data_IF_982487254438
#
_entry.id   IF_982487254438
#
_cell.length_a   1.000
_cell.length_b   1.000
_cell.length_c   1.000
_cell.angle_alpha   90.00
_cell.angle_beta   90.00
_cell.angle_gamma   90.00
#
_symmetry.space_group_name_H-M   'P 1'
#
loop_
_entity.id
_entity.type
_entity.pdbx_description
1 polymer ?
2 non-polymer ?
3 non-polymer ?
4 non-polymer ?
5 non-polymer ?
6 water ?
#
# COMPACT_ATOMS: atom_id res chain seq x y z
N UNK A 20 -7.22 -23.61 -23.17
CA UNK A 20 -7.82 -24.92 -22.95
C UNK A 20 -7.54 -25.48 -21.56
N UNK A 21 -6.52 -24.95 -20.90
CA UNK A 21 -6.26 -25.29 -19.51
C UNK A 21 -7.13 -24.42 -18.63
N UNK A 22 -8.16 -24.98 -18.01
CA UNK A 22 -9.08 -24.12 -17.27
C UNK A 22 -9.08 -24.38 -15.79
N UNK A 23 -8.00 -24.98 -15.30
CA UNK A 23 -7.78 -25.16 -13.87
C UNK A 23 -7.80 -23.86 -13.10
N UNK A 24 -8.30 -23.90 -11.89
CA UNK A 24 -8.10 -22.78 -10.98
C UNK A 24 -6.60 -22.77 -10.57
N UNK A 25 -6.03 -21.60 -10.28
CA UNK A 25 -4.60 -21.54 -9.93
C UNK A 25 -4.23 -22.49 -8.81
N UNK A 26 -5.16 -22.71 -7.90
CA UNK A 26 -4.88 -23.53 -6.74
C UNK A 26 -4.71 -24.98 -7.12
N UNK A 27 -4.96 -25.29 -8.39
CA UNK A 27 -4.75 -26.63 -8.93
C UNK A 27 -3.39 -26.76 -9.61
N UNK A 28 -2.66 -25.66 -9.67
CA UNK A 28 -1.42 -25.63 -10.44
C UNK A 28 -0.22 -25.55 -9.52
N UNK A 29 0.93 -25.98 -10.02
CA UNK A 29 2.21 -25.70 -9.38
C UNK A 29 2.63 -24.25 -9.63
N UNK A 30 3.45 -23.72 -8.71
CA UNK A 30 3.89 -22.32 -8.77
C UNK A 30 4.37 -21.88 -10.16
N UNK A 31 5.24 -22.70 -10.75
CA UNK A 31 5.84 -22.42 -12.04
C UNK A 31 4.86 -22.56 -13.20
N UNK A 32 3.61 -22.87 -12.90
CA UNK A 32 2.59 -22.90 -13.93
C UNK A 32 1.75 -21.63 -13.88
N UNK A 33 1.87 -20.86 -12.81
CA UNK A 33 1.05 -19.67 -12.65
C UNK A 33 1.18 -18.71 -13.84
N UNK A 34 0.04 -18.34 -14.40
CA UNK A 34 -0.03 -17.37 -15.49
C UNK A 34 -0.37 -15.96 -14.96
N UNK A 35 -0.28 -14.94 -15.81
CA UNK A 35 -0.77 -13.61 -15.44
C UNK A 35 -2.24 -13.65 -14.97
N UNK A 36 -3.08 -14.34 -15.74
CA UNK A 36 -4.48 -14.46 -15.36
C UNK A 36 -4.61 -15.12 -13.96
N UNK A 37 -3.84 -16.19 -13.75
CA UNK A 37 -3.83 -16.90 -12.48
C UNK A 37 -3.52 -15.93 -11.34
N UNK A 38 -2.48 -15.10 -11.50
CA UNK A 38 -2.18 -14.09 -10.48
C UNK A 38 -3.30 -13.07 -10.27
N UNK A 39 -3.96 -12.65 -11.35
CA UNK A 39 -5.15 -11.81 -11.19
C UNK A 39 -6.27 -12.49 -10.37
N UNK A 40 -6.59 -13.74 -10.73
CA UNK A 40 -7.64 -14.49 -10.01
C UNK A 40 -7.21 -14.61 -8.56
N UNK A 41 -5.94 -14.97 -8.38
CA UNK A 41 -5.34 -15.11 -7.04
C UNK A 41 -5.54 -13.85 -6.20
N UNK A 42 -5.19 -12.71 -6.75
CA UNK A 42 -5.38 -11.47 -5.98
C UNK A 42 -6.84 -11.16 -5.73
N UNK A 43 -7.68 -11.52 -6.68
CA UNK A 43 -9.13 -11.38 -6.50
C UNK A 43 -9.60 -12.28 -5.35
N UNK A 44 -9.14 -13.54 -5.35
CA UNK A 44 -9.52 -14.48 -4.29
C UNK A 44 -9.18 -13.95 -2.89
N UNK A 45 -8.03 -13.30 -2.76
CA UNK A 45 -7.58 -12.81 -1.47
C UNK A 45 -7.83 -11.31 -1.23
N UNK A 46 -8.48 -10.65 -2.19
CA UNK A 46 -8.78 -9.21 -2.15
C UNK A 46 -7.52 -8.35 -1.98
N UNK A 47 -6.52 -8.67 -2.78
CA UNK A 47 -5.23 -7.98 -2.66
C UNK A 47 -5.17 -6.85 -3.71
N UNK A 48 -5.19 -5.60 -3.24
CA UNK A 48 -4.97 -4.48 -4.16
C UNK A 48 -3.59 -3.90 -3.89
N UNK A 49 -2.90 -3.47 -4.95
CA UNK A 49 -1.58 -2.88 -4.79
C UNK A 49 -1.44 -1.54 -5.55
N UNK A 50 -0.43 -0.79 -5.16
CA UNK A 50 0.10 0.34 -5.90
C UNK A 50 1.62 0.24 -5.83
N UNK A 51 2.29 0.69 -6.90
CA UNK A 51 3.74 0.70 -7.00
C UNK A 51 4.15 -0.17 -8.18
N UNK A 52 5.38 0.00 -8.66
CA UNK A 52 5.85 -0.74 -9.83
C UNK A 52 6.45 -2.09 -9.50
N UNK A 53 6.33 -3.02 -10.44
CA UNK A 53 7.03 -4.30 -10.34
C UNK A 53 6.87 -4.97 -8.98
N UNK A 54 5.62 -5.08 -8.55
CA UNK A 54 5.27 -5.79 -7.34
C UNK A 54 5.62 -7.26 -7.48
N UNK A 55 6.35 -7.83 -6.51
CA UNK A 55 6.61 -9.27 -6.64
C UNK A 55 5.31 -10.13 -6.48
N UNK A 56 5.28 -11.32 -7.08
CA UNK A 56 4.15 -12.23 -6.87
C UNK A 56 3.97 -12.52 -5.38
N UNK A 57 2.70 -12.60 -4.93
CA UNK A 57 2.37 -12.97 -3.55
C UNK A 57 2.65 -14.46 -3.26
N UNK A 58 2.72 -14.78 -1.99
CA UNK A 58 3.04 -16.13 -1.55
C UNK A 58 1.76 -16.97 -1.62
N UNK A 59 1.82 -18.11 -2.32
CA UNK A 59 0.66 -19.01 -2.45
C UNK A 59 0.45 -19.86 -1.21
N UNK A 60 1.55 -20.23 -0.56
CA UNK A 60 1.51 -20.95 0.72
C UNK A 60 2.91 -20.90 1.31
N UNK A 61 3.06 -21.28 2.58
CA UNK A 61 4.43 -21.26 3.15
C UNK A 61 5.36 -22.15 2.37
N UNK A 62 4.90 -23.34 2.04
CA UNK A 62 5.75 -24.29 1.33
C UNK A 62 6.16 -23.73 -0.02
N UNK A 63 5.25 -22.99 -0.63
CA UNK A 63 5.47 -22.47 -1.96
C UNK A 63 6.32 -21.23 -1.89
N UNK A 64 6.52 -20.74 -0.68
CA UNK A 64 7.30 -19.51 -0.49
C UNK A 64 8.77 -19.88 -0.60
N UNK A 65 9.60 -18.88 -0.80
CA UNK A 65 11.05 -19.10 -0.82
C UNK A 65 11.67 -18.79 0.53
N UNK A 66 10.89 -18.90 1.61
CA UNK A 66 11.44 -18.62 2.92
C UNK A 66 12.44 -19.69 3.32
N UNK A 67 13.48 -19.31 4.09
CA UNK A 67 14.51 -20.27 4.53
C UNK A 67 13.88 -21.35 5.37
N UNK A 68 14.44 -22.57 5.32
CA UNK A 68 13.97 -23.72 6.10
C UNK A 68 13.77 -23.36 7.55
N UNK A 69 14.76 -22.75 8.19
CA UNK A 69 14.62 -22.48 9.62
C UNK A 69 13.49 -21.50 9.94
N UNK A 70 13.16 -20.63 8.97
CA UNK A 70 12.12 -19.66 9.20
C UNK A 70 10.78 -20.37 9.08
N UNK A 71 10.65 -21.19 8.05
CA UNK A 71 9.43 -21.96 7.87
C UNK A 71 9.19 -22.87 9.07
N UNK A 72 10.28 -23.34 9.68
CA UNK A 72 10.11 -24.27 10.80
C UNK A 72 9.47 -23.53 11.97
N UNK A 73 9.88 -22.28 12.14
CA UNK A 73 9.34 -21.49 13.25
C UNK A 73 7.92 -21.08 12.93
N UNK A 74 7.65 -20.72 11.68
CA UNK A 74 6.27 -20.46 11.26
C UNK A 74 5.37 -21.68 11.56
N UNK A 75 5.84 -22.85 11.12
CA UNK A 75 5.06 -24.08 11.30
C UNK A 75 4.87 -24.43 12.78
N UNK A 76 5.88 -24.14 13.60
CA UNK A 76 5.79 -24.46 15.02
C UNK A 76 4.94 -23.47 15.82
N UNK A 77 4.85 -22.23 15.35
CA UNK A 77 3.94 -21.25 15.95
C UNK A 77 2.49 -21.52 15.57
N UNK A 78 2.27 -22.41 14.61
CA UNK A 78 0.93 -22.75 14.16
C UNK A 78 0.29 -21.91 13.06
N UNK A 79 0.98 -20.89 12.57
CA UNK A 79 0.44 -20.11 11.47
C UNK A 79 0.31 -21.00 10.22
N UNK A 80 -0.81 -21.66 10.04
CA UNK A 80 -0.91 -22.65 8.95
C UNK A 80 -0.92 -22.08 7.51
N UNK A 81 -1.58 -20.92 7.33
CA UNK A 81 -1.60 -20.27 6.02
C UNK A 81 -1.31 -18.80 6.19
N UNK A 82 -0.60 -18.21 5.22
CA UNK A 82 -0.41 -16.75 5.19
C UNK A 82 -1.78 -16.06 5.10
N UNK A 83 -1.99 -14.99 5.86
CA UNK A 83 -3.15 -14.11 5.69
C UNK A 83 -2.91 -13.22 4.46
N UNK A 84 -3.97 -12.60 3.94
CA UNK A 84 -3.77 -11.76 2.73
C UNK A 84 -2.64 -10.74 2.80
N UNK A 85 -2.54 -9.96 3.88
CA UNK A 85 -1.50 -8.95 3.96
C UNK A 85 -0.13 -9.63 3.98
N UNK A 86 -0.06 -10.80 4.64
CA UNK A 86 1.22 -11.50 4.71
C UNK A 86 1.61 -11.96 3.32
N UNK A 87 0.64 -12.48 2.56
CA UNK A 87 0.93 -13.02 1.23
C UNK A 87 1.65 -12.03 0.34
N UNK A 88 1.22 -10.78 0.42
CA UNK A 88 1.74 -9.77 -0.52
C UNK A 88 2.84 -8.92 0.08
N UNK A 89 2.74 -8.64 1.37
CA UNK A 89 3.71 -7.72 1.95
C UNK A 89 5.07 -8.43 2.15
N UNK A 90 5.04 -9.73 2.50
CA UNK A 90 6.28 -10.42 2.80
C UNK A 90 7.31 -10.39 1.67
N UNK A 91 6.93 -10.74 0.45
CA UNK A 91 7.81 -10.67 -0.72
C UNK A 91 8.33 -9.21 -0.99
N UNK A 92 7.52 -8.19 -0.78
CA UNK A 92 7.98 -6.81 -0.94
C UNK A 92 9.04 -6.47 0.10
N UNK A 93 8.77 -6.84 1.36
CA UNK A 93 9.73 -6.71 2.44
C UNK A 93 11.05 -7.43 2.19
N UNK A 94 10.97 -8.56 1.50
CA UNK A 94 12.18 -9.32 1.19
C UNK A 94 13.01 -8.70 0.08
N UNK A 95 12.48 -7.63 -0.52
CA UNK A 95 13.23 -6.88 -1.52
C UNK A 95 13.74 -5.59 -0.88
N UNK A 96 13.61 -5.46 0.44
CA UNK A 96 13.99 -4.25 1.19
C UNK A 96 13.16 -3.02 0.83
N UNK A 97 11.95 -3.23 0.31
CA UNK A 97 11.15 -2.11 -0.16
C UNK A 97 10.20 -1.63 0.93
N UNK A 98 9.97 -0.32 0.96
CA UNK A 98 9.04 0.26 1.91
C UNK A 98 7.61 -0.06 1.53
N UNK A 99 6.75 -0.06 2.55
CA UNK A 99 5.39 -0.51 2.39
C UNK A 99 4.44 0.32 3.19
N UNK A 100 3.34 0.67 2.55
CA UNK A 100 2.20 1.11 3.28
C UNK A 100 1.13 0.01 3.19
N UNK A 101 0.75 -0.53 4.34
CA UNK A 101 -0.18 -1.64 4.36
C UNK A 101 -1.48 -1.14 4.94
N UNK A 102 -2.53 -1.25 4.14
CA UNK A 102 -3.83 -0.81 4.60
C UNK A 102 -4.67 -2.01 4.98
N UNK A 103 -4.89 -2.12 6.28
CA UNK A 103 -5.50 -3.31 6.87
C UNK A 103 -5.61 -3.04 8.35
N UNK A 104 -6.55 -3.70 9.00
CA UNK A 104 -6.83 -3.45 10.38
C UNK A 104 -6.26 -4.53 11.28
N UNK A 105 -6.04 -4.18 12.54
CA UNK A 105 -5.47 -5.12 13.49
C UNK A 105 -6.35 -6.35 13.53
N UNK A 106 -5.72 -7.52 13.61
CA UNK A 106 -6.41 -8.81 13.49
C UNK A 106 -6.18 -9.44 12.12
N UNK A 107 -5.52 -8.73 11.22
CA UNK A 107 -5.38 -9.25 9.86
C UNK A 107 -4.03 -9.91 9.61
N UNK A 108 -3.20 -9.97 10.67
CA UNK A 108 -1.89 -10.59 10.60
C UNK A 108 -0.80 -9.65 10.12
N UNK A 109 -1.02 -8.34 10.32
CA UNK A 109 -0.01 -7.32 10.03
C UNK A 109 1.35 -7.65 10.68
N UNK A 110 1.31 -8.02 11.96
CA UNK A 110 2.52 -8.14 12.76
C UNK A 110 3.48 -9.14 12.16
N UNK A 111 3.03 -10.38 11.93
CA UNK A 111 3.88 -11.31 11.24
C UNK A 111 4.30 -10.87 9.83
N UNK A 112 3.43 -10.11 9.16
CA UNK A 112 3.78 -9.60 7.84
C UNK A 112 5.06 -8.74 7.89
N UNK A 113 5.19 -7.91 8.91
CA UNK A 113 6.43 -7.15 9.00
C UNK A 113 7.57 -7.90 9.73
N UNK A 114 7.22 -8.80 10.64
CA UNK A 114 8.24 -9.51 11.41
C UNK A 114 9.06 -10.48 10.54
N UNK A 115 8.39 -11.19 9.65
CA UNK A 115 9.08 -12.22 8.86
C UNK A 115 10.29 -11.75 8.01
N UNK A 116 10.14 -10.68 7.22
CA UNK A 116 11.32 -10.25 6.46
C UNK A 116 12.46 -9.81 7.37
N UNK A 117 12.14 -9.13 8.46
CA UNK A 117 13.12 -8.80 9.49
C UNK A 117 13.85 -10.03 10.03
N UNK A 118 13.11 -11.10 10.30
CA UNK A 118 13.75 -12.30 10.89
C UNK A 118 14.62 -12.98 9.84
N UNK A 119 14.13 -13.02 8.61
CA UNK A 119 14.98 -13.55 7.55
C UNK A 119 16.28 -12.73 7.55
N UNK A 120 16.17 -11.41 7.52
CA UNK A 120 17.38 -10.58 7.42
C UNK A 120 18.34 -10.82 8.59
N UNK A 121 17.84 -10.68 9.81
CA UNK A 121 18.71 -10.88 10.97
C UNK A 121 19.42 -12.24 11.03
N UNK A 122 18.65 -13.32 10.89
CA UNK A 122 19.20 -14.64 11.08
C UNK A 122 20.01 -15.13 9.92
N UNK A 123 20.12 -14.36 8.86
CA UNK A 123 20.95 -14.78 7.73
C UNK A 123 22.19 -13.93 7.61
N UNK A 124 22.36 -12.96 8.51
CA UNK A 124 23.63 -12.27 8.58
C UNK A 124 24.74 -13.31 8.88
N UNK A 125 25.94 -13.12 8.29
CA UNK A 125 27.15 -13.87 8.63
C UNK A 125 27.48 -13.66 10.10
N UNK A 126 28.05 -14.67 10.75
CA UNK A 126 28.27 -14.61 12.18
C UNK A 126 29.25 -13.52 12.45
N UNK A 127 30.23 -13.44 11.56
CA UNK A 127 31.22 -12.39 11.62
C UNK A 127 30.50 -11.02 11.63
N UNK A 128 29.39 -10.92 10.91
CA UNK A 128 28.68 -9.66 10.80
C UNK A 128 27.67 -9.43 11.91
N UNK A 129 27.18 -10.52 12.52
CA UNK A 129 26.24 -10.43 13.62
C UNK A 129 27.05 -10.06 14.85
N UNK A 130 28.37 -10.04 14.69
CA UNK A 130 29.23 -9.75 15.81
C UNK A 130 29.28 -8.26 16.05
N UNK A 131 28.86 -7.84 17.24
CA UNK A 131 29.31 -6.54 17.74
C UNK A 131 29.58 -6.53 19.26
N UNK A 132 30.77 -6.08 19.63
CA UNK A 132 31.23 -6.11 21.02
C UNK A 132 30.52 -5.08 21.91
N UNK A 133 30.31 -3.88 21.39
CA UNK A 133 29.56 -2.86 22.11
C UNK A 133 28.08 -3.01 21.79
N UNK A 134 27.23 -2.60 22.72
CA UNK A 134 25.77 -2.61 22.50
C UNK A 134 25.33 -1.38 21.69
N UNK A 135 24.69 -1.63 20.56
CA UNK A 135 24.38 -0.54 19.62
C UNK A 135 22.89 -0.36 19.38
N UNK A 136 22.07 -0.78 20.35
CA UNK A 136 20.64 -0.65 20.22
C UNK A 136 20.14 -1.69 19.26
N UNK A 137 18.85 -1.60 18.88
CA UNK A 137 18.13 -2.63 18.12
C UNK A 137 18.41 -2.60 16.62
N UNK A 138 18.10 -3.71 15.94
CA UNK A 138 18.09 -3.68 14.49
C UNK A 138 16.79 -3.09 14.02
N UNK A 139 15.77 -3.10 14.90
CA UNK A 139 14.41 -2.70 14.50
C UNK A 139 13.64 -2.04 15.61
N UNK A 140 12.85 -1.03 15.24
CA UNK A 140 11.89 -0.48 16.16
C UNK A 140 10.47 -0.55 15.60
N UNK A 141 9.54 -1.00 16.43
CA UNK A 141 8.15 -1.12 16.06
C UNK A 141 7.37 -0.18 16.97
N UNK A 142 6.82 0.85 16.35
CA UNK A 142 6.11 1.88 17.10
C UNK A 142 4.59 1.65 17.08
N UNK A 143 3.96 1.63 18.24
CA UNK A 143 2.50 1.48 18.31
C UNK A 143 1.91 2.65 19.09
N UNK A 144 0.64 3.00 18.82
CA UNK A 144 0.07 4.19 19.45
C UNK A 144 -0.33 3.96 20.88
N UNK A 145 -0.62 2.72 21.24
CA UNK A 145 -1.09 2.42 22.58
C UNK A 145 -0.33 1.29 23.26
N UNK A 146 -0.32 1.37 24.59
CA UNK A 146 0.26 0.36 25.42
C UNK A 146 -0.37 -1.01 25.15
N UNK A 147 -1.69 -1.00 24.96
CA UNK A 147 -2.44 -2.22 24.70
C UNK A 147 -1.95 -2.90 23.43
N UNK A 148 -1.88 -2.12 22.35
CA UNK A 148 -1.41 -2.67 21.08
C UNK A 148 0.07 -3.07 21.11
N UNK A 149 0.90 -2.24 21.73
CA UNK A 149 2.31 -2.59 21.89
C UNK A 149 2.52 -3.97 22.57
N UNK A 150 1.76 -4.23 23.61
CA UNK A 150 1.86 -5.51 24.31
C UNK A 150 1.42 -6.69 23.43
N UNK A 151 0.34 -6.51 22.67
CA UNK A 151 -0.04 -7.51 21.70
C UNK A 151 1.13 -7.81 20.78
N UNK A 152 1.70 -6.77 20.21
CA UNK A 152 2.82 -6.95 19.30
C UNK A 152 4.00 -7.65 19.96
N UNK A 153 4.32 -7.23 21.18
CA UNK A 153 5.39 -7.83 21.95
C UNK A 153 5.22 -9.34 22.12
N UNK A 154 4.00 -9.74 22.51
CA UNK A 154 3.78 -11.15 22.84
C UNK A 154 4.04 -11.94 21.60
N UNK A 155 3.55 -11.43 20.47
CA UNK A 155 3.74 -12.12 19.21
C UNK A 155 5.20 -12.09 18.75
N UNK A 156 5.85 -10.97 18.98
CA UNK A 156 7.25 -10.88 18.61
C UNK A 156 8.08 -11.87 19.44
N UNK A 157 7.84 -11.93 20.74
CA UNK A 157 8.56 -12.91 21.58
C UNK A 157 8.38 -14.33 21.05
N UNK A 158 7.14 -14.72 20.78
CA UNK A 158 6.88 -16.10 20.36
C UNK A 158 7.57 -16.45 19.04
N UNK A 159 7.75 -15.46 18.16
CA UNK A 159 8.54 -15.67 16.97
C UNK A 159 10.07 -15.59 17.20
N UNK A 160 10.48 -14.67 18.06
CA UNK A 160 11.88 -14.32 18.19
C UNK A 160 12.69 -15.23 19.08
N UNK A 161 12.09 -15.68 20.18
CA UNK A 161 12.80 -16.53 21.13
C UNK A 161 13.37 -17.79 20.49
N UNK A 162 12.54 -18.56 19.78
CA UNK A 162 13.08 -19.76 19.13
C UNK A 162 14.27 -19.45 18.23
N UNK A 163 14.37 -18.21 17.77
CA UNK A 163 15.43 -17.83 16.83
C UNK A 163 16.59 -17.14 17.54
N UNK A 164 16.50 -17.05 18.86
CA UNK A 164 17.50 -16.37 19.66
C UNK A 164 17.48 -14.87 19.41
N UNK A 165 16.30 -14.32 19.19
CA UNK A 165 16.16 -12.90 18.91
C UNK A 165 15.48 -12.22 20.11
N UNK A 166 16.13 -11.21 20.67
CA UNK A 166 15.67 -10.55 21.89
C UNK A 166 14.81 -9.31 21.63
N UNK A 167 13.72 -9.20 22.38
CA UNK A 167 12.76 -8.14 22.19
C UNK A 167 12.53 -7.41 23.51
N UNK A 168 12.61 -6.09 23.49
CA UNK A 168 12.32 -5.29 24.67
C UNK A 168 11.22 -4.25 24.43
N UNK A 169 10.31 -4.15 25.41
CA UNK A 169 9.15 -3.25 25.33
C UNK A 169 9.44 -1.95 26.09
N UNK A 170 9.37 -0.82 25.38
CA UNK A 170 9.53 0.49 25.99
C UNK A 170 8.17 1.22 25.94
N UNK A 171 7.36 1.00 26.96
CA UNK A 171 5.98 1.44 26.97
C UNK A 171 5.54 1.89 28.37
N UNK A 172 4.41 2.60 28.46
CA UNK A 172 3.88 3.02 29.75
C UNK A 172 3.13 1.91 30.44
N UNK A 173 2.89 2.04 31.74
CA UNK A 173 2.17 1.03 32.50
C UNK A 173 3.10 0.00 33.09
N UNK A 174 4.40 0.24 32.92
CA UNK A 174 5.43 -0.63 33.45
C UNK A 174 6.41 0.20 34.29
N UNK A 175 6.96 -0.42 35.33
CA UNK A 175 7.94 0.23 36.20
C UNK A 175 9.15 0.69 35.39
N UNK A 176 9.76 1.80 35.81
CA UNK A 176 10.96 2.33 35.14
C UNK A 176 12.21 1.61 35.62
N UNK A 177 12.14 0.98 36.78
CA UNK A 177 13.24 0.14 37.24
C UNK A 177 13.35 -1.07 36.31
N UNK A 178 12.24 -1.81 36.18
CA UNK A 178 12.16 -2.98 35.31
C UNK A 178 12.53 -2.57 33.89
N UNK A 179 11.94 -1.48 33.42
CA UNK A 179 12.20 -1.00 32.08
C UNK A 179 13.65 -0.57 31.93
N UNK A 180 14.10 0.28 32.83
CA UNK A 180 15.49 0.74 32.85
C UNK A 180 16.48 -0.41 32.88
N UNK A 181 16.15 -1.46 33.64
CA UNK A 181 17.02 -2.63 33.71
C UNK A 181 17.09 -3.36 32.38
N UNK A 182 15.94 -3.81 31.89
CA UNK A 182 15.86 -4.54 30.62
C UNK A 182 16.65 -3.84 29.51
N UNK A 183 16.63 -2.51 29.52
CA UNK A 183 17.35 -1.75 28.50
C UNK A 183 18.84 -2.03 28.51
N UNK A 184 19.41 -2.15 29.70
CA UNK A 184 20.84 -2.33 29.84
C UNK A 184 21.37 -3.59 29.13
N UNK A 185 20.51 -4.59 28.99
CA UNK A 185 20.93 -5.90 28.51
C UNK A 185 21.23 -6.03 27.01
N UNK A 186 20.76 -5.10 26.21
CA UNK A 186 20.94 -5.20 24.77
C UNK A 186 19.81 -5.99 24.11
N UNK A 187 19.42 -5.61 22.90
CA UNK A 187 18.38 -6.37 22.19
C UNK A 187 18.40 -6.21 20.67
N UNK A 188 17.56 -6.98 19.99
CA UNK A 188 17.48 -6.89 18.55
C UNK A 188 16.27 -6.08 18.12
N UNK A 189 15.20 -6.15 18.89
CA UNK A 189 13.95 -5.46 18.52
C UNK A 189 13.41 -4.70 19.72
N UNK A 190 13.03 -3.46 19.49
CA UNK A 190 12.32 -2.70 20.50
C UNK A 190 10.92 -2.44 20.01
N UNK A 191 9.95 -2.71 20.88
CA UNK A 191 8.57 -2.32 20.61
C UNK A 191 8.28 -1.17 21.58
N UNK A 192 7.66 -0.10 21.08
CA UNK A 192 7.46 1.11 21.88
C UNK A 192 6.19 1.91 21.58
N UNK A 193 5.83 2.78 22.52
CA UNK A 193 4.83 3.83 22.25
C UNK A 193 5.57 5.18 22.11
N UNK A 194 5.01 6.12 21.34
CA UNK A 194 5.72 7.34 20.96
C UNK A 194 6.19 8.18 22.15
N UNK A 195 5.33 8.37 23.14
CA UNK A 195 5.65 9.25 24.25
C UNK A 195 6.81 8.72 25.08
N UNK A 196 6.78 7.42 25.27
CA UNK A 196 7.76 6.71 26.08
C UNK A 196 9.09 6.69 25.34
N UNK A 197 9.02 6.45 24.04
CA UNK A 197 10.21 6.29 23.23
C UNK A 197 11.01 7.60 23.07
N UNK A 198 10.29 8.70 22.92
CA UNK A 198 10.97 9.95 22.74
C UNK A 198 11.70 10.34 24.04
N UNK A 199 11.06 10.12 25.18
CA UNK A 199 11.69 10.43 26.46
C UNK A 199 12.95 9.63 26.65
N UNK A 200 12.92 8.36 26.24
CA UNK A 200 14.07 7.49 26.36
C UNK A 200 15.22 7.91 25.45
N UNK A 201 14.88 8.32 24.25
CA UNK A 201 15.86 8.81 23.30
C UNK A 201 16.42 10.13 23.79
N UNK A 202 15.55 11.01 24.24
CA UNK A 202 15.95 12.32 24.75
C UNK A 202 16.94 12.21 25.91
N UNK A 203 16.86 11.11 26.66
CA UNK A 203 17.78 10.93 27.79
C UNK A 203 18.90 9.96 27.47
N UNK A 204 18.96 9.52 26.22
CA UNK A 204 20.01 8.61 25.78
C UNK A 204 20.02 7.31 26.60
N UNK A 205 18.85 6.83 27.03
CA UNK A 205 18.77 5.50 27.61
C UNK A 205 18.84 4.44 26.51
N UNK A 206 18.70 4.88 25.26
CA UNK A 206 18.67 3.99 24.11
C UNK A 206 19.04 4.75 22.85
N UNK A 207 19.76 4.11 21.93
CA UNK A 207 20.13 4.75 20.66
C UNK A 207 19.69 3.92 19.44
N UNK A 208 19.62 4.56 18.28
CA UNK A 208 19.20 3.88 17.05
C UNK A 208 20.38 3.71 16.08
N UNK A 209 21.53 3.34 16.60
CA UNK A 209 22.74 3.25 15.77
C UNK A 209 22.72 2.19 14.65
N UNK A 210 22.13 1.02 14.89
CA UNK A 210 22.09 -0.04 13.87
C UNK A 210 20.68 -0.38 13.41
N UNK A 211 19.75 0.53 13.63
CA UNK A 211 18.38 0.30 13.24
C UNK A 211 18.30 0.33 11.74
N UNK A 212 17.74 -0.71 11.16
CA UNK A 212 17.63 -0.81 9.71
C UNK A 212 16.19 -1.12 9.31
N UNK A 213 15.29 -1.02 10.30
CA UNK A 213 13.91 -1.43 10.15
C UNK A 213 13.06 -0.53 11.01
N UNK A 214 12.13 0.19 10.40
CA UNK A 214 11.28 1.10 11.13
C UNK A 214 9.81 0.72 10.86
N UNK A 215 9.04 0.45 11.91
CA UNK A 215 7.61 0.19 11.72
C UNK A 215 6.70 1.17 12.46
N UNK A 216 5.79 1.81 11.72
CA UNK A 216 4.69 2.54 12.34
C UNK A 216 3.37 1.78 12.20
N UNK A 217 2.87 1.25 13.31
CA UNK A 217 1.63 0.47 13.28
C UNK A 217 0.44 1.35 13.74
N UNK A 218 -0.71 1.25 13.06
CA UNK A 218 -1.85 2.16 13.30
C UNK A 218 -1.48 3.65 13.28
N UNK A 219 -0.84 4.05 12.21
CA UNK A 219 -0.36 5.44 12.13
C UNK A 219 -1.51 6.46 12.20
N UNK A 220 -2.68 6.08 11.69
CA UNK A 220 -3.85 6.95 11.79
C UNK A 220 -4.26 7.20 13.26
N UNK A 221 -4.28 6.14 14.06
CA UNK A 221 -4.53 6.28 15.48
C UNK A 221 -3.45 7.12 16.19
N UNK A 222 -2.20 6.97 15.80
CA UNK A 222 -1.15 7.86 16.34
C UNK A 222 -1.50 9.30 16.05
N UNK A 223 -1.89 9.58 14.81
CA UNK A 223 -2.28 10.94 14.43
C UNK A 223 -3.43 11.41 15.30
N UNK A 224 -4.47 10.57 15.43
CA UNK A 224 -5.65 10.95 16.20
C UNK A 224 -5.32 11.29 17.64
N UNK A 225 -4.27 10.65 18.18
CA UNK A 225 -3.94 10.86 19.57
C UNK A 225 -3.12 12.12 19.79
N UNK A 226 -2.70 12.76 18.70
CA UNK A 226 -1.89 13.96 18.80
C UNK A 226 -0.41 13.68 18.71
N UNK A 227 -0.06 12.46 18.32
CA UNK A 227 1.35 12.03 18.29
C UNK A 227 2.18 12.46 17.07
N UNK A 228 1.60 13.17 16.11
CA UNK A 228 2.39 13.58 14.92
C UNK A 228 3.74 14.24 15.25
N UNK A 229 3.75 15.24 16.12
CA UNK A 229 5.03 15.89 16.43
C UNK A 229 6.00 14.95 17.13
N UNK A 230 5.51 14.05 17.97
CA UNK A 230 6.40 13.15 18.70
C UNK A 230 6.97 12.13 17.73
N UNK A 231 6.15 11.69 16.79
CA UNK A 231 6.62 10.73 15.83
C UNK A 231 7.64 11.40 14.89
N UNK A 232 7.42 12.68 14.57
CA UNK A 232 8.40 13.46 13.82
C UNK A 232 9.74 13.50 14.56
N UNK A 233 9.67 13.85 15.83
CA UNK A 233 10.87 14.05 16.61
C UNK A 233 11.64 12.74 16.74
N UNK A 234 10.93 11.62 16.90
CA UNK A 234 11.56 10.31 16.93
C UNK A 234 12.36 10.00 15.66
N UNK A 235 11.78 10.32 14.51
CA UNK A 235 12.45 10.14 13.21
C UNK A 235 13.76 10.89 13.16
N UNK A 236 13.80 12.05 13.82
CA UNK A 236 14.97 12.89 13.80
C UNK A 236 16.20 12.19 14.46
N UNK A 237 15.98 11.14 15.24
CA UNK A 237 17.07 10.45 15.90
C UNK A 237 17.64 9.29 15.08
N UNK A 238 16.96 8.92 13.99
CA UNK A 238 17.47 7.87 13.11
C UNK A 238 18.63 8.41 12.30
N UNK A 239 19.70 7.60 12.10
CA UNK A 239 20.84 8.04 11.28
C UNK A 239 20.41 8.26 9.83
N UNK A 240 20.71 9.43 9.27
CA UNK A 240 20.10 9.86 8.00
C UNK A 240 20.65 9.10 6.82
N UNK A 241 21.88 8.66 6.98
CA UNK A 241 22.67 8.10 5.92
C UNK A 241 22.30 6.67 5.54
N UNK A 242 21.34 6.06 6.25
CA UNK A 242 20.92 4.74 5.84
C UNK A 242 19.57 4.78 5.11
N UNK A 243 19.04 5.97 4.85
CA UNK A 243 17.76 6.08 4.11
C UNK A 243 18.01 5.81 2.63
N UNK A 244 17.06 5.16 1.97
CA UNK A 244 17.16 4.89 0.56
C UNK A 244 17.15 6.21 -0.21
N UNK A 245 17.70 6.19 -1.44
CA UNK A 245 17.66 7.35 -2.32
C UNK A 245 16.23 7.51 -2.87
N UNK A 246 15.87 8.73 -3.15
CA UNK A 246 14.53 9.04 -3.64
C UNK A 246 14.58 9.01 -5.16
N UNK A 247 14.69 7.84 -5.75
CA UNK A 247 14.71 7.74 -7.20
C UNK A 247 13.94 6.49 -7.60
N UNK A 248 13.79 6.27 -8.90
CA UNK A 248 13.09 5.09 -9.36
C UNK A 248 13.80 3.81 -8.87
N UNK A 249 15.06 3.93 -8.50
CA UNK A 249 15.80 2.75 -8.03
C UNK A 249 15.20 2.17 -6.76
N UNK A 250 14.59 3.02 -5.95
CA UNK A 250 14.00 2.57 -4.67
C UNK A 250 12.90 1.53 -4.82
N UNK A 251 12.45 1.32 -6.06
CA UNK A 251 11.39 0.34 -6.32
C UNK A 251 11.78 -0.47 -7.55
N UNK A 252 13.08 -0.52 -7.83
CA UNK A 252 13.62 -1.47 -8.79
C UNK A 252 13.91 -2.78 -8.05
N UNK A 253 13.28 -3.90 -8.47
CA UNK A 253 13.33 -5.15 -7.70
C UNK A 253 14.71 -5.77 -7.73
N UNK A 254 15.38 -5.76 -8.88
CA UNK A 254 16.72 -6.33 -8.97
C UNK A 254 17.69 -5.64 -8.03
N UNK A 255 17.63 -4.31 -8.02
CA UNK A 255 18.54 -3.52 -7.21
C UNK A 255 18.18 -3.59 -5.75
N UNK A 256 16.89 -3.52 -5.44
CA UNK A 256 16.50 -3.54 -4.04
C UNK A 256 16.70 -4.94 -3.41
N UNK A 257 16.49 -5.99 -4.21
CA UNK A 257 16.79 -7.35 -3.74
C UNK A 257 18.27 -7.52 -3.45
N UNK A 258 19.09 -7.03 -4.38
CA UNK A 258 20.54 -7.12 -4.18
C UNK A 258 20.92 -6.32 -2.94
N UNK A 259 20.20 -5.24 -2.68
CA UNK A 259 20.49 -4.46 -1.47
C UNK A 259 20.04 -5.22 -0.18
N UNK A 260 18.88 -5.85 -0.22
CA UNK A 260 18.46 -6.69 0.92
C UNK A 260 19.52 -7.74 1.27
N UNK A 261 19.99 -8.44 0.26
CA UNK A 261 21.00 -9.49 0.46
C UNK A 261 22.35 -8.96 0.93
N UNK A 262 22.57 -7.67 0.73
CA UNK A 262 23.84 -7.03 1.10
C UNK A 262 24.07 -7.05 2.59
N UNK A 263 23.21 -7.79 3.28
CA UNK A 263 23.32 -7.98 4.70
C UNK A 263 23.32 -6.71 5.50
N UNK A 264 24.35 -6.60 6.32
CA UNK A 264 24.51 -5.59 7.32
C UNK A 264 24.43 -4.19 6.78
N UNK A 265 24.79 -3.99 5.51
CA UNK A 265 24.91 -2.61 4.98
C UNK A 265 23.79 -2.13 4.10
N UNK A 266 22.67 -2.83 4.13
CA UNK A 266 21.53 -2.44 3.31
C UNK A 266 20.92 -1.08 3.70
N UNK A 267 20.14 -0.47 2.80
CA UNK A 267 19.34 0.66 3.23
C UNK A 267 18.32 0.23 4.27
N UNK A 268 17.91 1.16 5.12
CA UNK A 268 16.80 0.90 6.03
C UNK A 268 15.54 0.65 5.22
N UNK A 269 14.58 -0.04 5.81
CA UNK A 269 13.29 -0.11 5.22
C UNK A 269 12.27 0.26 6.30
N UNK A 270 11.15 0.79 5.83
CA UNK A 270 10.17 1.37 6.69
C UNK A 270 8.82 0.84 6.24
N UNK A 271 7.99 0.47 7.22
CA UNK A 271 6.67 -0.04 7.00
C UNK A 271 5.67 0.79 7.79
N UNK A 272 4.61 1.25 7.13
CA UNK A 272 3.56 1.94 7.84
C UNK A 272 2.29 1.11 7.67
N UNK A 273 1.61 0.84 8.76
CA UNK A 273 0.28 0.23 8.70
C UNK A 273 -0.72 1.28 9.15
N UNK A 274 -1.84 1.35 8.43
CA UNK A 274 -2.93 2.26 8.80
C UNK A 274 -4.24 1.65 8.34
N UNK A 275 -5.34 2.26 8.72
CA UNK A 275 -6.64 1.93 8.14
C UNK A 275 -7.10 3.04 7.20
N UNK A 276 -6.55 4.23 7.40
CA UNK A 276 -6.98 5.41 6.64
C UNK A 276 -5.78 6.25 6.22
N UNK A 277 -5.97 7.18 5.28
CA UNK A 277 -4.92 8.06 4.79
C UNK A 277 -5.30 9.51 4.84
N UNK A 278 -5.55 10.04 6.04
CA UNK A 278 -5.79 11.48 6.05
C UNK A 278 -4.47 12.22 5.78
N UNK A 279 -4.55 13.53 5.63
CA UNK A 279 -3.36 14.26 5.20
C UNK A 279 -2.17 14.11 6.15
N UNK A 280 -2.39 14.10 7.45
CA UNK A 280 -1.32 13.93 8.40
C UNK A 280 -0.59 12.61 8.22
N UNK A 281 -1.33 11.57 7.88
CA UNK A 281 -0.71 10.27 7.66
C UNK A 281 0.11 10.31 6.38
N UNK A 282 -0.37 11.05 5.38
CA UNK A 282 0.37 11.21 4.15
C UNK A 282 1.65 12.04 4.40
N UNK A 283 1.58 13.01 5.31
CA UNK A 283 2.81 13.72 5.72
C UNK A 283 3.84 12.78 6.31
N UNK A 284 3.39 11.89 7.19
CA UNK A 284 4.31 10.94 7.80
C UNK A 284 4.98 10.12 6.71
N UNK A 285 4.16 9.64 5.79
CA UNK A 285 4.63 8.79 4.72
C UNK A 285 5.67 9.51 3.85
N UNK A 286 5.42 10.78 3.49
CA UNK A 286 6.36 11.54 2.67
C UNK A 286 7.73 11.65 3.36
N UNK A 287 7.73 11.79 4.66
CA UNK A 287 8.97 11.87 5.43
C UNK A 287 9.63 10.52 5.64
N UNK A 288 8.89 9.60 6.23
CA UNK A 288 9.42 8.30 6.61
C UNK A 288 9.80 7.41 5.43
N UNK A 289 9.03 7.46 4.34
CA UNK A 289 9.11 6.39 3.34
C UNK A 289 9.67 6.82 2.03
N UNK A 290 10.24 5.89 1.29
CA UNK A 290 10.72 6.25 -0.04
C UNK A 290 10.12 5.30 -1.07
N UNK A 291 9.33 5.86 -2.00
CA UNK A 291 8.66 5.10 -3.05
C UNK A 291 8.02 3.80 -2.54
N UNK A 292 7.19 3.90 -1.49
CA UNK A 292 6.61 2.69 -0.92
C UNK A 292 5.60 2.04 -1.88
N UNK A 293 5.48 0.72 -1.75
CA UNK A 293 4.42 -0.02 -2.39
C UNK A 293 3.24 0.05 -1.45
N UNK A 294 2.03 0.10 -2.02
CA UNK A 294 0.86 0.00 -1.17
C UNK A 294 0.26 -1.41 -1.28
N UNK A 295 -0.11 -1.96 -0.13
CA UNK A 295 -0.86 -3.21 -0.10
C UNK A 295 -2.15 -2.95 0.64
N UNK A 296 -3.25 -3.12 -0.07
CA UNK A 296 -4.55 -2.83 0.46
C UNK A 296 -5.37 -4.12 0.43
N UNK A 297 -5.87 -4.53 1.59
CA UNK A 297 -6.70 -5.73 1.66
C UNK A 297 -8.18 -5.41 1.84
N UNK A 298 -9.01 -5.99 0.97
CA UNK A 298 -10.45 -6.03 1.22
C UNK A 298 -11.22 -5.14 0.27
N UNK A 299 -12.49 -4.88 0.61
CA UNK A 299 -13.37 -4.02 -0.20
C UNK A 299 -13.70 -4.57 -1.57
N UNK A 300 -13.65 -5.89 -1.76
CA UNK A 300 -14.00 -6.44 -3.06
C UNK A 300 -15.31 -5.81 -3.59
N UNK A 301 -16.27 -5.63 -2.71
CA UNK A 301 -17.60 -5.16 -3.11
C UNK A 301 -17.70 -3.65 -3.14
N UNK A 302 -16.61 -2.95 -2.80
CA UNK A 302 -16.68 -1.52 -2.64
C UNK A 302 -15.50 -0.85 -3.31
N UNK A 303 -15.57 -0.73 -4.63
CA UNK A 303 -14.52 -0.22 -5.50
C UNK A 303 -13.99 1.13 -5.03
N UNK A 304 -14.84 2.00 -4.48
CA UNK A 304 -14.36 3.32 -4.12
C UNK A 304 -13.29 3.30 -3.02
N UNK A 305 -13.34 2.30 -2.16
CA UNK A 305 -12.36 2.22 -1.06
C UNK A 305 -10.97 1.84 -1.58
N UNK A 306 -10.94 1.22 -2.76
CA UNK A 306 -9.74 0.54 -3.22
C UNK A 306 -9.33 0.95 -4.60
N UNK A 307 -9.96 2.01 -5.13
CA UNK A 307 -9.56 2.53 -6.43
C UNK A 307 -9.09 3.96 -6.22
N UNK A 308 -7.92 4.30 -6.74
CA UNK A 308 -7.43 5.67 -6.60
C UNK A 308 -8.29 6.68 -7.41
N UNK A 309 -8.85 7.66 -6.74
CA UNK A 309 -9.72 8.62 -7.39
C UNK A 309 -9.17 10.05 -7.36
N UNK A 310 -9.26 10.71 -8.51
CA UNK A 310 -8.78 12.10 -8.64
C UNK A 310 -9.87 12.91 -9.32
N UNK A 311 -10.05 14.15 -8.89
CA UNK A 311 -11.07 15.03 -9.47
C UNK A 311 -10.45 16.38 -9.88
N UNK A 312 -11.02 16.93 -10.94
CA UNK A 312 -10.73 18.27 -11.42
C UNK A 312 -12.02 19.01 -11.57
N UNK A 313 -12.14 20.13 -10.85
CA UNK A 313 -13.28 21.01 -10.99
C UNK A 313 -13.00 21.99 -12.12
N UNK A 314 -13.97 22.14 -13.01
CA UNK A 314 -13.77 22.97 -14.16
C UNK A 314 -15.12 23.38 -14.72
N UNK A 315 -15.11 24.25 -15.71
CA UNK A 315 -16.31 24.47 -16.49
C UNK A 315 -16.32 23.47 -17.63
N UNK A 316 -17.50 23.23 -18.16
CA UNK A 316 -17.73 22.28 -19.21
C UNK A 316 -16.81 22.52 -20.41
N UNK A 317 -16.54 23.79 -20.73
CA UNK A 317 -15.79 24.14 -21.92
C UNK A 317 -14.31 23.71 -21.77
N UNK A 318 -13.89 23.45 -20.53
CA UNK A 318 -12.50 23.11 -20.28
C UNK A 318 -12.20 21.62 -20.43
N UNK A 319 -13.24 20.79 -20.54
CA UNK A 319 -13.04 19.35 -20.50
C UNK A 319 -12.12 18.79 -21.59
N UNK A 320 -12.27 19.28 -22.82
CA UNK A 320 -11.57 18.62 -23.93
C UNK A 320 -10.05 18.84 -23.86
N UNK A 321 -9.67 20.06 -23.52
CA UNK A 321 -8.27 20.36 -23.38
C UNK A 321 -7.63 19.65 -22.17
N UNK A 322 -8.37 19.52 -21.06
CA UNK A 322 -7.82 18.80 -19.90
C UNK A 322 -7.63 17.34 -20.25
N UNK A 323 -8.61 16.74 -20.94
CA UNK A 323 -8.45 15.36 -21.38
C UNK A 323 -7.19 15.20 -22.22
N UNK A 324 -7.04 16.04 -23.25
CA UNK A 324 -5.87 15.97 -24.11
C UNK A 324 -4.57 16.07 -23.33
N UNK A 325 -4.51 17.02 -22.40
CA UNK A 325 -3.31 17.17 -21.58
C UNK A 325 -3.01 15.88 -20.81
N UNK A 326 -4.06 15.27 -20.27
CA UNK A 326 -3.92 13.98 -19.58
C UNK A 326 -3.41 12.90 -20.54
N UNK A 327 -4.08 12.73 -21.67
CA UNK A 327 -3.66 11.74 -22.65
C UNK A 327 -2.20 11.94 -23.10
N UNK A 328 -1.81 13.19 -23.31
CA UNK A 328 -0.45 13.51 -23.75
C UNK A 328 0.63 13.07 -22.74
N UNK A 329 0.25 12.96 -21.48
CA UNK A 329 1.13 12.46 -20.46
C UNK A 329 1.45 10.97 -20.70
N UNK A 330 0.64 10.31 -21.53
CA UNK A 330 0.79 8.88 -21.79
C UNK A 330 -0.01 7.99 -20.84
N UNK A 331 -0.42 6.83 -21.32
CA UNK A 331 -1.19 5.91 -20.49
C UNK A 331 -0.90 4.44 -20.79
N UNK A 332 -1.47 3.56 -19.96
CA UNK A 332 -1.42 2.13 -20.21
C UNK A 332 -2.71 1.63 -20.81
N UNK A 333 -2.75 1.44 -22.12
CA UNK A 333 -3.95 0.99 -22.84
C UNK A 333 -4.31 -0.43 -22.42
N UNK A 334 -5.62 -0.75 -22.38
CA UNK A 334 -6.63 0.21 -22.81
C UNK A 334 -7.13 1.05 -21.63
N UNK A 335 -7.76 2.17 -21.94
CA UNK A 335 -8.40 2.96 -20.91
C UNK A 335 -9.86 3.14 -21.30
N UNK A 336 -10.69 3.56 -20.36
CA UNK A 336 -12.08 3.85 -20.68
C UNK A 336 -12.44 5.27 -20.31
N UNK A 337 -13.14 5.96 -21.21
CA UNK A 337 -13.64 7.31 -20.94
C UNK A 337 -15.14 7.21 -20.95
N UNK A 338 -15.78 7.65 -19.88
CA UNK A 338 -17.24 7.61 -19.81
C UNK A 338 -17.82 8.98 -20.08
N UNK A 339 -18.94 8.99 -20.82
CA UNK A 339 -19.78 10.17 -21.03
C UNK A 339 -21.26 9.86 -20.78
N UNK A 340 -22.05 10.91 -20.59
CA UNK A 340 -23.43 10.70 -20.16
C UNK A 340 -24.45 10.42 -21.28
N UNK A 341 -24.19 10.92 -22.49
CA UNK A 341 -25.12 10.74 -23.59
C UNK A 341 -24.43 10.21 -24.86
N UNK A 342 -25.14 9.38 -25.63
CA UNK A 342 -24.51 8.58 -26.68
C UNK A 342 -23.98 9.43 -27.81
N UNK A 343 -24.51 10.65 -27.95
CA UNK A 343 -24.02 11.59 -28.94
C UNK A 343 -22.64 12.08 -28.51
N UNK A 344 -22.51 12.35 -27.22
CA UNK A 344 -21.22 12.68 -26.65
C UNK A 344 -20.22 11.62 -27.03
N UNK A 345 -20.57 10.37 -26.71
CA UNK A 345 -19.75 9.21 -27.05
C UNK A 345 -19.17 9.35 -28.46
N UNK A 346 -20.04 9.53 -29.44
CA UNK A 346 -19.61 9.56 -30.84
C UNK A 346 -18.71 10.75 -31.20
N UNK A 347 -19.08 11.96 -30.75
CA UNK A 347 -18.32 13.16 -31.07
C UNK A 347 -16.97 13.25 -30.34
N UNK A 348 -16.94 12.84 -29.07
CA UNK A 348 -15.66 12.83 -28.36
C UNK A 348 -14.73 11.88 -29.09
N UNK A 349 -15.24 10.70 -29.42
CA UNK A 349 -14.48 9.66 -30.09
C UNK A 349 -13.86 10.13 -31.41
N UNK A 350 -14.62 10.93 -32.16
CA UNK A 350 -14.12 11.46 -33.42
C UNK A 350 -12.88 12.33 -33.15
N UNK A 351 -13.02 13.25 -32.20
CA UNK A 351 -11.97 14.24 -31.93
C UNK A 351 -10.65 13.55 -31.60
N UNK A 352 -10.75 12.45 -30.87
CA UNK A 352 -9.57 11.70 -30.43
C UNK A 352 -8.86 11.04 -31.62
N UNK A 353 -9.66 10.46 -32.51
CA UNK A 353 -9.14 9.87 -33.74
C UNK A 353 -8.52 10.96 -34.59
N UNK A 354 -9.02 12.18 -34.45
CA UNK A 354 -8.44 13.35 -35.11
C UNK A 354 -7.07 13.67 -34.53
N UNK A 355 -6.95 13.57 -33.21
CA UNK A 355 -5.68 13.81 -32.52
C UNK A 355 -4.74 12.62 -32.63
N UNK A 356 -5.06 11.70 -33.54
CA UNK A 356 -4.26 10.51 -33.74
C UNK A 356 -4.33 9.52 -32.60
N UNK A 357 -5.54 9.21 -32.15
CA UNK A 357 -5.74 8.19 -31.12
C UNK A 357 -6.62 7.08 -31.67
N UNK A 358 -6.36 5.84 -31.24
CA UNK A 358 -7.17 4.69 -31.66
C UNK A 358 -8.36 4.50 -30.74
N UNK A 359 -9.53 4.98 -31.17
CA UNK A 359 -10.69 4.99 -30.28
C UNK A 359 -11.86 4.13 -30.76
N UNK A 360 -12.38 3.31 -29.84
CA UNK A 360 -13.59 2.54 -30.07
C UNK A 360 -14.77 3.23 -29.41
N UNK A 361 -15.96 3.05 -29.99
CA UNK A 361 -17.17 3.61 -29.43
C UNK A 361 -18.08 2.53 -28.85
N UNK A 362 -18.90 2.92 -27.88
CA UNK A 362 -19.88 2.02 -27.25
C UNK A 362 -20.92 2.79 -26.44
N UNK A 371 -19.43 -4.96 -31.10
CA UNK A 371 -19.62 -5.23 -29.68
C UNK A 371 -18.45 -6.04 -29.12
N UNK A 372 -18.49 -7.36 -29.34
CA UNK A 372 -17.36 -8.21 -28.98
C UNK A 372 -16.13 -7.72 -29.74
N UNK A 373 -16.38 -7.25 -30.96
CA UNK A 373 -15.32 -6.81 -31.87
C UNK A 373 -14.47 -5.70 -31.26
N UNK A 374 -15.12 -4.79 -30.53
CA UNK A 374 -14.44 -3.68 -29.90
C UNK A 374 -13.45 -4.14 -28.84
N UNK A 375 -13.88 -5.09 -28.01
CA UNK A 375 -13.08 -5.54 -26.87
C UNK A 375 -11.88 -6.37 -27.28
N UNK A 376 -12.02 -7.09 -28.39
CA UNK A 376 -10.94 -7.90 -28.92
C UNK A 376 -9.75 -7.01 -29.29
N UNK A 377 -10.02 -6.01 -30.11
CA UNK A 377 -9.01 -5.03 -30.49
C UNK A 377 -8.35 -4.38 -29.30
N UNK A 378 -9.16 -3.91 -28.35
CA UNK A 378 -8.64 -3.35 -27.11
C UNK A 378 -7.77 -4.38 -26.43
N UNK A 379 -8.31 -5.58 -26.24
CA UNK A 379 -7.57 -6.66 -25.61
C UNK A 379 -6.29 -6.93 -26.38
N UNK A 380 -6.37 -6.84 -27.71
CA UNK A 380 -5.24 -7.14 -28.59
C UNK A 380 -4.20 -6.02 -28.60
N UNK A 381 -4.63 -4.80 -28.27
CA UNK A 381 -3.75 -3.67 -28.28
C UNK A 381 -4.03 -2.73 -29.45
N UNK A 382 -4.85 -3.19 -30.38
CA UNK A 382 -5.22 -2.42 -31.55
C UNK A 382 -5.75 -1.05 -31.16
N UNK A 383 -6.91 -1.04 -30.51
CA UNK A 383 -7.50 0.20 -30.00
C UNK A 383 -7.03 0.45 -28.57
N UNK A 384 -6.82 1.71 -28.21
CA UNK A 384 -6.24 2.03 -26.92
C UNK A 384 -7.25 2.71 -26.01
N UNK A 385 -8.24 3.36 -26.61
CA UNK A 385 -9.26 4.10 -25.87
C UNK A 385 -10.68 3.68 -26.20
N UNK A 386 -11.42 3.26 -25.18
CA UNK A 386 -12.84 3.00 -25.30
C UNK A 386 -13.67 4.18 -24.79
N UNK A 387 -14.49 4.77 -25.65
CA UNK A 387 -15.42 5.79 -25.20
C UNK A 387 -16.77 5.11 -25.01
N UNK A 388 -17.48 5.46 -23.93
CA UNK A 388 -18.72 4.75 -23.58
C UNK A 388 -19.64 5.52 -22.63
N UNK A 389 -20.92 5.14 -22.65
CA UNK A 389 -21.95 5.64 -21.73
C UNK A 389 -22.24 4.61 -20.63
N UNK A 390 -23.05 4.96 -19.64
CA UNK A 390 -23.29 4.03 -18.53
C UNK A 390 -23.82 2.64 -18.95
N UNK A 391 -24.37 2.52 -20.15
CA UNK A 391 -24.91 1.24 -20.60
C UNK A 391 -23.97 0.08 -20.24
N UNK A 396 -21.00 -4.51 -20.84
CA UNK A 396 -20.85 -5.94 -20.96
C UNK A 396 -19.73 -6.49 -20.06
N UNK A 397 -18.73 -7.12 -20.66
CA UNK A 397 -17.64 -7.76 -19.91
C UNK A 397 -16.31 -7.32 -20.51
N UNK A 398 -15.43 -6.77 -19.68
CA UNK A 398 -14.18 -6.17 -20.18
C UNK A 398 -13.01 -6.29 -19.19
N UNK A 399 -11.81 -6.38 -19.73
CA UNK A 399 -10.60 -6.55 -18.93
C UNK A 399 -10.40 -5.40 -17.91
N UNK A 400 -9.53 -5.64 -16.93
CA UNK A 400 -9.14 -4.62 -15.96
C UNK A 400 -8.42 -3.49 -16.72
N UNK A 401 -8.74 -2.25 -16.38
CA UNK A 401 -8.06 -1.12 -17.00
C UNK A 401 -7.21 -0.32 -16.02
N UNK A 402 -6.14 0.29 -16.52
CA UNK A 402 -5.28 1.09 -15.69
C UNK A 402 -5.97 2.39 -15.32
N UNK A 403 -6.85 2.89 -16.19
CA UNK A 403 -7.43 4.22 -15.98
C UNK A 403 -8.86 4.34 -16.53
N UNK A 404 -9.72 4.93 -15.70
CA UNK A 404 -11.06 5.27 -16.13
C UNK A 404 -11.17 6.82 -16.06
N UNK A 405 -11.60 7.46 -17.15
CA UNK A 405 -11.90 8.90 -17.01
C UNK A 405 -13.37 9.21 -17.12
N UNK A 406 -13.90 9.84 -16.08
CA UNK A 406 -15.30 10.28 -16.12
C UNK A 406 -15.30 11.67 -16.72
N UNK A 407 -15.31 11.72 -18.06
CA UNK A 407 -15.32 12.98 -18.82
C UNK A 407 -16.56 13.78 -18.43
N UNK A 408 -17.67 13.07 -18.29
CA UNK A 408 -18.90 13.56 -17.69
C UNK A 408 -19.07 12.83 -16.38
N UNK A 409 -19.35 13.54 -15.29
CA UNK A 409 -19.60 12.85 -14.03
C UNK A 409 -20.94 12.14 -14.09
N UNK A 410 -21.03 10.95 -13.50
CA UNK A 410 -22.31 10.20 -13.42
C UNK A 410 -23.39 10.98 -12.67
N UNK A 411 -24.66 10.67 -12.93
CA UNK A 411 -25.75 11.41 -12.30
C UNK A 411 -26.13 10.84 -10.91
N UNK A 412 -25.57 9.69 -10.56
CA UNK A 412 -25.79 9.14 -9.23
C UNK A 412 -24.52 8.39 -8.84
N UNK A 413 -24.31 8.17 -7.56
CA UNK A 413 -23.04 7.60 -7.12
C UNK A 413 -22.95 6.09 -7.41
N UNK A 414 -24.08 5.42 -7.52
CA UNK A 414 -24.03 4.00 -7.87
C UNK A 414 -23.44 3.78 -9.28
N UNK A 415 -23.87 4.55 -10.28
CA UNK A 415 -23.24 4.47 -11.61
C UNK A 415 -21.72 4.83 -11.58
N UNK A 416 -21.38 5.85 -10.82
CA UNK A 416 -19.98 6.25 -10.66
C UNK A 416 -19.16 5.05 -10.11
N UNK A 417 -19.67 4.44 -9.04
CA UNK A 417 -19.03 3.25 -8.41
C UNK A 417 -18.81 2.12 -9.43
N UNK A 418 -19.84 1.79 -10.18
CA UNK A 418 -19.72 0.79 -11.23
C UNK A 418 -18.65 1.17 -12.26
N UNK A 419 -18.60 2.44 -12.67
CA UNK A 419 -17.56 2.86 -13.61
C UNK A 419 -16.15 2.65 -13.10
N UNK A 420 -15.85 3.18 -11.93
CA UNK A 420 -14.47 3.14 -11.51
C UNK A 420 -14.08 1.66 -11.17
N UNK A 421 -15.08 0.84 -10.97
CA UNK A 421 -14.89 -0.58 -10.67
C UNK A 421 -14.22 -1.32 -11.82
N UNK A 422 -14.20 -0.65 -12.97
CA UNK A 422 -13.59 -1.19 -14.18
C UNK A 422 -12.06 -1.22 -14.15
N UNK A 423 -11.43 -0.57 -13.18
CA UNK A 423 -10.00 -0.73 -13.02
C UNK A 423 -9.67 -2.16 -12.52
N UNK A 424 -10.69 -2.93 -12.15
CA UNK A 424 -10.51 -4.32 -11.69
C UNK A 424 -10.99 -4.57 -10.28
N UNK A 425 -11.44 -5.79 -10.02
CA UNK A 425 -11.76 -6.23 -8.65
C UNK A 425 -10.59 -6.13 -7.67
N UNK A 426 -9.36 -6.36 -8.15
CA UNK A 426 -8.17 -6.40 -7.28
C UNK A 426 -6.90 -6.07 -8.07
N UNK A 427 -5.73 -6.41 -7.54
CA UNK A 427 -4.50 -6.12 -8.28
C UNK A 427 -4.22 -4.62 -8.32
N UNK A 428 -3.55 -4.16 -9.38
CA UNK A 428 -3.24 -2.72 -9.48
C UNK A 428 -4.48 -1.86 -9.22
N UNK A 429 -4.35 -0.94 -8.27
CA UNK A 429 -5.46 -0.05 -7.93
C UNK A 429 -6.06 0.61 -9.17
N UNK A 430 -5.20 1.07 -10.08
CA UNK A 430 -5.67 1.86 -11.21
C UNK A 430 -6.11 3.25 -10.78
N UNK A 431 -6.57 4.07 -11.72
CA UNK A 431 -6.91 5.45 -11.40
C UNK A 431 -8.20 5.83 -12.05
N UNK A 432 -9.06 6.52 -11.31
CA UNK A 432 -10.28 7.09 -11.92
C UNK A 432 -10.22 8.59 -11.79
N UNK A 433 -10.25 9.27 -12.94
CA UNK A 433 -10.16 10.74 -12.98
C UNK A 433 -11.52 11.29 -13.36
N UNK A 434 -12.04 12.23 -12.57
CA UNK A 434 -13.38 12.74 -12.80
C UNK A 434 -13.37 14.24 -13.04
N UNK A 435 -14.02 14.66 -14.14
CA UNK A 435 -14.20 16.09 -14.42
C UNK A 435 -15.51 16.51 -13.78
N UNK A 436 -15.45 17.44 -12.83
CA UNK A 436 -16.64 17.92 -12.14
C UNK A 436 -16.95 19.35 -12.59
N UNK A 437 -18.21 19.61 -12.91
CA UNK A 437 -18.68 20.97 -13.18
C UNK A 437 -19.80 21.32 -12.21
N UNK A 438 -20.31 22.54 -12.35
CA UNK A 438 -21.39 23.01 -11.48
C UNK A 438 -22.69 22.28 -11.75
N UNK A 439 -22.81 21.69 -12.92
CA UNK A 439 -23.98 20.89 -13.25
C UNK A 439 -24.04 19.57 -12.46
N UNK A 440 -22.97 19.24 -11.74
CA UNK A 440 -22.86 17.96 -11.03
C UNK A 440 -23.04 18.12 -9.53
N UNK A 441 -23.60 19.25 -9.10
CA UNK A 441 -23.55 19.61 -7.68
C UNK A 441 -24.30 18.62 -6.81
N UNK A 442 -25.31 17.97 -7.39
CA UNK A 442 -26.17 17.06 -6.67
C UNK A 442 -25.49 15.72 -6.36
N UNK A 443 -24.33 15.46 -6.96
CA UNK A 443 -23.54 14.29 -6.55
C UNK A 443 -22.29 14.64 -5.73
N UNK A 444 -22.07 15.91 -5.45
CA UNK A 444 -20.83 16.31 -4.74
C UNK A 444 -20.72 15.66 -3.37
N UNK A 445 -21.81 15.63 -2.60
CA UNK A 445 -21.73 15.15 -1.24
C UNK A 445 -21.36 13.67 -1.23
N UNK A 446 -22.02 12.88 -2.07
CA UNK A 446 -21.71 11.45 -2.13
C UNK A 446 -20.36 11.19 -2.77
N UNK A 447 -19.98 11.99 -3.75
CA UNK A 447 -18.66 11.87 -4.36
C UNK A 447 -17.56 12.13 -3.29
N UNK A 448 -17.79 13.18 -2.52
CA UNK A 448 -16.90 13.51 -1.42
C UNK A 448 -16.77 12.31 -0.46
N UNK A 449 -17.89 11.68 -0.14
CA UNK A 449 -17.83 10.54 0.77
C UNK A 449 -17.06 9.39 0.14
N UNK A 450 -17.32 9.12 -1.13
CA UNK A 450 -16.65 8.03 -1.84
C UNK A 450 -15.14 8.15 -1.74
N UNK A 451 -14.65 9.39 -1.81
CA UNK A 451 -13.21 9.61 -1.82
C UNK A 451 -12.64 9.66 -0.39
N UNK A 452 -13.35 10.30 0.53
CA UNK A 452 -12.90 10.34 1.89
C UNK A 452 -12.83 8.93 2.50
N UNK A 453 -13.61 7.99 1.96
CA UNK A 453 -13.57 6.57 2.37
C UNK A 453 -12.59 5.72 1.56
N UNK A 454 -11.70 6.38 0.84
CA UNK A 454 -10.76 5.69 -0.03
C UNK A 454 -9.34 5.93 0.47
N UNK A 455 -8.79 4.96 1.24
CA UNK A 455 -7.43 5.14 1.76
C UNK A 455 -6.41 5.18 0.66
N UNK A 456 -6.72 4.66 -0.52
CA UNK A 456 -5.77 4.74 -1.63
C UNK A 456 -5.93 6.04 -2.40
N UNK A 457 -6.77 6.94 -1.91
CA UNK A 457 -6.95 8.25 -2.57
C UNK A 457 -6.47 9.39 -1.67
N UNK A 458 -6.04 10.49 -2.26
CA UNK A 458 -5.69 11.68 -1.46
C UNK A 458 -6.93 12.53 -1.24
N UNK A 459 -7.07 13.08 -0.03
CA UNK A 459 -8.25 13.91 0.23
C UNK A 459 -8.19 15.13 -0.72
N UNK A 460 -9.25 15.38 -1.51
CA UNK A 460 -9.27 16.56 -2.39
C UNK A 460 -9.99 17.77 -1.78
N UNK A 461 -9.26 18.72 -1.19
CA UNK A 461 -9.91 19.86 -0.52
C UNK A 461 -10.85 20.66 -1.45
N UNK A 462 -10.60 20.63 -2.75
CA UNK A 462 -11.39 21.40 -3.70
C UNK A 462 -12.87 20.92 -3.66
N UNK A 463 -13.03 19.61 -3.47
CA UNK A 463 -14.35 19.02 -3.35
C UNK A 463 -14.77 18.97 -1.89
N UNK A 464 -13.87 18.48 -1.04
CA UNK A 464 -14.18 18.28 0.37
C UNK A 464 -14.62 19.59 1.02
N UNK A 465 -14.03 20.70 0.61
CA UNK A 465 -14.41 21.98 1.19
C UNK A 465 -15.46 22.75 0.40
N UNK A 466 -15.90 22.18 -0.71
CA UNK A 466 -16.84 22.91 -1.56
C UNK A 466 -18.22 23.07 -0.91
N UNK A 467 -18.81 24.27 -1.04
CA UNK A 467 -20.10 24.62 -0.44
C UNK A 467 -21.22 23.63 -0.80
N UNK A 468 -21.14 23.01 -1.96
CA UNK A 468 -22.18 22.07 -2.41
C UNK A 468 -21.95 20.63 -1.95
N UNK A 469 -20.80 20.35 -1.32
CA UNK A 469 -20.50 19.00 -0.88
C UNK A 469 -20.79 18.83 0.61
N UNK A 470 -21.38 19.84 1.23
CA UNK A 470 -21.54 19.82 2.68
C UNK A 470 -22.78 19.09 3.19
N UNK A 471 -23.86 19.07 2.42
CA UNK A 471 -25.09 18.43 2.85
C UNK A 471 -25.68 17.49 1.80
N UNK A 472 -26.36 16.43 2.25
CA UNK A 472 -26.98 15.49 1.34
C UNK A 472 -27.90 16.27 0.42
N UNK A 473 -28.01 15.85 -0.85
CA UNK A 473 -28.82 16.55 -1.84
C UNK A 473 -30.31 16.39 -1.52
N UNK A 474 -31.10 17.40 -1.85
CA UNK A 474 -32.52 17.37 -1.57
C UNK A 474 -32.81 17.30 -0.09
X LIG B 1 -2.41 -8.48 13.68
X LIG B 1 -2.45 -7.64 14.87
X LIG B 1 -3.27 -9.63 13.81
X LIG B 1 -2.86 -7.65 12.56
X LIG B 1 -1.07 -8.98 13.42
X LIG C 1 3.12 7.09 26.09
X LIG C 1 2.75 8.43 25.68
X LIG C 1 4.06 6.45 25.18
X LIG C 1 3.75 7.24 27.40
X LIG C 1 1.94 6.22 26.18
X LIG D 1 28.51 -17.67 8.30
X LIG D 1 29.03 -18.99 8.65
X LIG D 1 29.52 -16.95 7.52
X LIG D 1 27.29 -17.83 7.51
X LIG D 1 28.21 -16.93 9.51
X LIG E 1 4.70 -3.21 -13.65
X LIG E 1 3.73 -3.18 -14.73
X LIG E 1 4.70 -4.55 -13.07
X LIG E 1 6.04 -2.95 -14.19
X LIG E 1 4.35 -2.18 -12.67
X LIG F 1 0.13 7.06 -1.32
X LIG F 1 0.34 7.79 -0.07
X LIG F 1 -0.27 8.01 -2.37
X LIG F 1 1.37 6.39 -1.73
X LIG F 1 -0.93 6.08 -1.12
X LIG G 1 10.14 13.98 10.36
X LIG G 1 11.05 14.31 11.41
X LIG G 1 8.97 13.06 10.73
X LIG G 1 8.94 11.95 9.86
X LIG G 1 7.58 13.71 10.73
X LIG G 1 6.91 13.71 9.48
X LIG H 1 -21.24 6.62 -0.92
X LIG H 1 -20.11 6.39 -1.71
X LIG H 1 -21.10 5.75 0.32
X LIG H 1 -22.07 4.73 0.29
X LIG H 1 -21.26 6.62 1.56
X LIG H 1 -20.74 5.96 2.71
X LIG I 1 -10.78 -15.50 2.59
X LIG I 1 -12.19 -15.33 2.68
X LIG I 1 -10.17 -14.30 2.11
X LIG I 1 -10.19 -15.86 4.08
X LIG I 1 -10.43 -16.74 1.55
X LIG I 1 -11.09 -16.48 0.21
X LIG I 1 -11.21 -17.77 -0.61
X LIG I 1 -9.92 -18.33 -0.94
X LIG I 1 -9.84 -19.61 -1.62
X LIG I 1 -9.54 -19.40 -3.09
X LIG I 1 -9.43 -20.73 -3.83
X LIG I 1 -8.36 -21.61 -3.18
X LIG I 1 -8.63 -21.81 -1.70
X LIG I 1 -8.75 -20.46 -0.99
X LIG J 1 13.99 2.50 14.21
#
# INVERSE_FOLDING_TARGET
>A
GPLGSARLRKLRKKEAKQRWDDRHWSQKKLDEMTDRDWRIFREDYSITTKGGKIPNPIRSWKDSSLPPHILEVIDKCGYKEPTPIQRQAIPIGLQNRDIIGVAETGSGKTAAFLIPLLVWITTLPKIDRIEESDQGPYAIILAPTRELAQQIEEETIKFGKPLGIRTVAVIGGISREDQGFRLRMGCEIVIATPGRLIDVLENRYLVLSRCTYVVLDEADRMIDMGFEPDVQKILEHMPVSNQKPDTDEAEDPEKMLANFESGKHKYRQTVMFTATMPPAVERLARSYLRRPAVVYIGSAGKPHERVEQKVFLMSESEKRKKLLAILEQGFDPPIIIFVNQKKGCDVLAKSLEKMGYNACTLHGGKGQEQREFALSNLKAGAKDILVATDVAGRGIDIQDVSMVVNYDMAKNIEDYIHRIGRTGRAGKSGVAITFLTKEDSAVFYELKQAILESPVSSCPPELANHPDAQHKPGTILTKKRREETIFA
>B hetero
1 SO4 S O1 O2 O3 O4
>C hetero
1 SO4 S O1 O2 O3 O4
>D hetero
1 SO4 S O1 O2 O3 O4
>E hetero
1 SO4 S O1 O2 O3 O4
>F hetero
1 SO4 S O1 O2 O3 O4
>G hetero
1 GOL C1 O1 C2 O2 C3 O3
>H hetero
1 GOL C1 O1 C2 O2 C3 O3
>I hetero
1 CXS S O1 O2 O3 C1 C2 C3 N C4 C5 C6 C7 C8 C9
>J hetero
1 HG HG
#
